data_IF_651888987969
#
_entry.id   IF_651888987969
#
_cell.length_a   1.000
_cell.length_b   1.000
_cell.length_c   1.000
_cell.angle_alpha   90.00
_cell.angle_beta   90.00
_cell.angle_gamma   90.00
#
_symmetry.space_group_name_H-M   'P 1'
#
loop_
_entity.id
_entity.type
_entity.pdbx_description
1 polymer ?
#
# COMPACT_ATOMS: atom_id res chain seq x y z
N UNK A 1 65.88 -32.28 21.75
CA UNK A 1 65.20 -30.71 22.29
C UNK A 1 63.90 -30.71 23.21
N UNK A 2 63.76 -30.84 24.22
CA UNK A 2 62.33 -31.35 25.31
C UNK A 2 61.99 -30.64 25.14
N UNK A 3 60.44 -30.40 25.13
CA UNK A 3 59.65 -28.88 25.08
C UNK A 3 59.04 -29.71 27.17
N UNK A 4 59.21 -28.80 27.80
CA UNK A 4 58.34 -29.02 29.08
C UNK A 4 56.71 -28.33 29.29
N UNK A 5 55.67 -29.03 29.84
CA UNK A 5 54.84 -29.46 29.78
C UNK A 5 54.17 -28.11 30.73
N UNK A 6 53.33 -27.10 30.14
CA UNK A 6 52.65 -26.17 30.92
C UNK A 6 50.96 -26.29 31.21
N UNK A 7 50.55 -26.33 32.41
CA UNK A 7 49.21 -27.24 32.64
C UNK A 7 48.05 -26.47 32.67
N UNK A 8 46.94 -27.32 31.83
CA UNK A 8 45.51 -27.13 31.90
C UNK A 8 44.94 -26.31 33.62
N UNK A 9 44.15 -25.52 33.40
CA UNK A 9 43.42 -24.43 34.07
C UNK A 9 42.52 -25.12 35.35
N UNK A 10 42.09 -24.16 36.35
CA UNK A 10 41.50 -25.09 37.13
C UNK A 10 40.15 -24.63 37.10
N UNK A 11 39.56 -26.01 36.94
CA UNK A 11 37.66 -25.74 37.19
C UNK A 11 36.97 -25.03 38.50
N UNK A 12 35.34 -25.06 38.41
CA UNK A 12 34.61 -25.33 39.48
C UNK A 12 34.71 -24.80 40.36
N UNK A 13 34.05 -23.11 40.53
CA UNK A 13 32.67 -22.51 41.14
C UNK A 13 31.79 -22.11 40.83
N UNK A 14 30.28 -23.16 41.54
CA UNK A 14 29.67 -23.01 41.44
C UNK A 14 29.24 -22.40 42.46
N UNK A 15 28.31 -21.34 42.39
CA UNK A 15 27.56 -20.65 43.71
C UNK A 15 26.01 -20.70 43.18
N UNK A 16 25.02 -21.64 44.03
CA UNK A 16 23.67 -21.30 44.21
C UNK A 16 23.20 -20.64 45.12
N UNK A 17 22.48 -20.04 44.20
CA UNK A 17 20.84 -19.36 45.12
C UNK A 17 21.02 -18.06 46.13
N UNK A 18 19.95 -17.02 45.74
CA UNK A 18 19.09 -16.54 46.60
C UNK A 18 18.04 -15.75 46.10
N UNK A 19 16.75 -16.21 46.38
CA UNK A 19 15.98 -15.62 46.06
C UNK A 19 15.81 -13.97 46.71
N UNK A 20 14.83 -13.24 46.47
CA UNK A 20 13.45 -12.72 47.09
C UNK A 20 12.86 -11.09 46.36
N UNK A 21 11.42 -11.09 46.57
CA UNK A 21 10.59 -10.21 46.13
C UNK A 21 10.63 -8.68 46.26
N UNK A 22 10.53 -7.48 45.16
CA UNK A 22 10.29 -6.89 45.53
C UNK A 22 8.54 -6.61 44.66
N UNK A 23 7.58 -6.89 45.54
CA UNK A 23 6.39 -5.95 44.65
C UNK A 23 6.48 -4.46 44.55
N UNK A 24 6.02 -3.51 43.86
CA UNK A 24 5.66 -2.18 44.03
C UNK A 24 4.61 -2.43 42.73
N UNK A 25 3.16 -2.72 43.17
CA UNK A 25 1.96 -2.00 42.47
C UNK A 25 2.27 -0.67 41.80
N UNK A 26 1.27 -0.78 40.82
CA UNK A 26 1.75 0.42 39.79
C UNK A 26 0.65 0.63 38.63
N UNK A 27 -0.77 0.15 38.44
CA UNK A 27 -1.76 0.33 37.21
C UNK A 27 -2.31 1.12 38.31
N UNK A 28 -3.56 2.11 37.52
CA UNK A 28 -3.88 1.92 35.65
C UNK A 28 -3.51 3.01 35.01
N UNK A 29 -3.30 2.25 33.60
CA UNK A 29 -3.45 3.25 32.36
C UNK A 29 -4.68 3.08 31.93
N UNK A 30 -5.74 3.88 31.63
CA UNK A 30 -6.73 3.83 31.27
C UNK A 30 -7.07 2.85 29.98
N UNK A 31 -8.35 2.23 30.30
CA UNK A 31 -8.78 1.62 29.28
C UNK A 31 -9.39 2.87 28.24
N UNK A 32 -9.42 2.65 26.70
CA UNK A 32 -9.80 3.87 25.89
C UNK A 32 -10.58 2.59 24.72
N UNK A 33 -11.61 2.72 25.46
CA UNK A 33 -12.85 2.07 24.25
C UNK A 33 -13.02 2.83 22.99
N UNK A 34 -12.31 1.86 21.95
CA UNK A 34 -12.76 2.71 20.37
C UNK A 34 -13.34 1.55 19.64
N UNK A 35 -14.83 1.61 19.57
CA UNK A 35 -15.81 1.73 18.53
C UNK A 35 -15.21 0.36 17.30
N UNK A 36 -16.20 -0.72 17.20
CA UNK A 36 -16.33 -1.94 16.77
C UNK A 36 -17.36 -1.04 15.50
N UNK A 37 -16.94 -1.78 14.28
CA UNK A 37 -17.80 -1.39 13.09
C UNK A 37 -19.28 -2.12 13.46
N UNK A 38 -20.02 -1.17 12.39
CA UNK A 38 -21.38 -1.95 12.31
C UNK A 38 -21.42 -2.98 10.76
N UNK A 39 -21.40 -3.98 10.67
CA UNK A 39 -21.25 -4.68 9.65
C UNK A 39 -23.02 -4.86 9.29
N UNK A 40 -23.02 -4.80 7.79
CA UNK A 40 -23.91 -4.37 7.31
C UNK A 40 -25.18 -5.95 7.50
N UNK A 41 -26.47 -5.49 7.51
CA UNK A 41 -27.38 -6.05 6.92
C UNK A 41 -28.93 -5.45 6.92
N UNK A 42 -29.50 -5.19 6.17
CA UNK A 42 -31.13 -4.47 6.19
C UNK A 42 -31.70 -5.68 4.70
N UNK A 43 -32.75 -6.48 5.44
CA UNK A 43 -33.13 -7.39 4.46
C UNK A 43 -34.50 -6.40 4.28
N UNK A 44 -35.00 -6.22 3.06
CA UNK A 44 -36.58 -6.16 3.02
C UNK A 44 -36.68 -6.85 1.89
N UNK A 45 -37.27 -7.88 2.18
CA UNK A 45 -38.47 -8.77 1.31
C UNK A 45 -39.85 -8.15 1.36
N UNK A 46 -40.49 -7.79 0.03
CA UNK A 46 -41.80 -7.52 0.37
C UNK A 46 -42.44 -6.95 -1.10
N UNK A 47 -42.63 -7.48 -1.73
CA UNK A 47 -43.94 -7.22 -3.02
C UNK A 47 -44.24 -6.06 -3.40
N UNK A 48 -43.75 -6.11 -4.81
CA UNK A 48 -45.03 -5.37 -6.01
C UNK A 48 -46.23 -5.06 -5.61
N UNK A 49 -47.21 -4.25 -6.17
CA UNK A 49 -47.62 -4.22 -7.21
C UNK A 49 -47.59 -3.29 -8.63
N UNK A 50 -48.06 -3.80 -9.41
CA UNK A 50 -48.55 -3.05 -10.46
C UNK A 50 -49.34 -1.86 -10.93
N UNK A 51 -49.05 -0.96 -11.94
CA UNK A 51 -49.48 0.13 -12.59
C UNK A 51 -49.07 0.45 -13.73
N UNK A 52 -49.20 0.26 -15.14
CA UNK A 52 -48.94 1.03 -16.40
C UNK A 52 -50.10 2.18 -16.90
N UNK A 53 -50.03 2.76 -17.52
CA UNK A 53 -50.34 2.91 -18.48
C UNK A 53 -49.28 3.33 -19.82
N UNK A 54 -49.81 3.13 -21.01
CA UNK A 54 -49.20 3.26 -22.13
C UNK A 54 -49.21 5.16 -22.21
N UNK A 55 -48.49 5.49 -22.93
CA UNK A 55 -47.91 5.09 -24.30
C UNK A 55 -47.48 6.23 -25.47
N UNK A 56 -46.76 6.32 -25.65
CA UNK A 56 -46.11 7.72 -26.79
C UNK A 56 -45.20 7.47 -27.59
N UNK A 57 -45.20 6.78 -28.99
CA UNK A 57 -44.33 7.14 -30.24
C UNK A 57 -43.59 7.88 -30.20
N UNK A 58 -42.01 7.26 -30.80
CA UNK A 58 -41.42 8.58 -31.72
C UNK A 58 -41.32 8.68 -32.94
N UNK A 59 -40.99 10.04 -33.75
CA UNK A 59 -39.21 10.07 -33.95
C UNK A 59 -39.06 11.44 -34.07
N UNK A 60 -37.78 11.88 -33.93
CA UNK A 60 -37.30 13.13 -34.52
C UNK A 60 -35.57 13.22 -34.23
N UNK A 61 -35.47 13.42 -35.42
CA UNK A 61 -33.44 13.05 -36.00
C UNK A 61 -32.50 14.03 -35.26
N UNK A 62 -31.74 13.41 -34.88
CA UNK A 62 -30.01 13.96 -34.98
C UNK A 62 -29.77 15.07 -35.39
N UNK A 63 -28.93 15.80 -34.68
CA UNK A 63 -27.74 16.48 -34.76
C UNK A 63 -27.11 16.76 -33.55
N UNK A 64 -26.07 15.46 -33.71
CA UNK A 64 -25.17 15.50 -33.17
C UNK A 64 -23.74 16.16 -33.19
N UNK A 65 -23.51 17.32 -32.88
CA UNK A 65 -22.45 18.29 -33.37
C UNK A 65 -21.14 17.36 -32.37
N UNK A 66 -20.73 17.16 -33.75
CA UNK A 66 -19.10 16.07 -32.75
C UNK A 66 -18.20 17.34 -32.33
N UNK A 67 -18.03 17.03 -31.07
CA UNK A 67 -16.40 17.60 -29.78
C UNK A 67 -16.02 16.12 -30.09
N UNK A 68 -15.40 15.10 -30.68
CA UNK A 68 -14.86 13.92 -30.52
C UNK A 68 -13.68 14.81 -30.06
N UNK A 69 -13.25 14.64 -28.53
CA UNK A 69 -11.90 14.84 -27.82
C UNK A 69 -11.22 13.49 -28.52
N UNK A 70 -9.85 14.23 -28.77
CA UNK A 70 -9.23 13.28 -29.53
C UNK A 70 -8.57 12.42 -28.03
N UNK A 71 -9.22 11.13 -27.87
CA UNK A 71 -8.30 10.07 -26.89
C UNK A 71 -6.85 10.58 -27.43
N UNK A 72 -6.02 11.46 -26.47
CA UNK A 72 -4.45 11.64 -26.50
C UNK A 72 -4.52 10.67 -25.93
N UNK A 73 -3.82 9.61 -26.57
CA UNK A 73 -3.24 8.54 -26.14
C UNK A 73 -2.07 9.12 -25.32
N UNK A 74 -2.18 9.16 -24.30
CA UNK A 74 -1.19 9.71 -23.31
C UNK A 74 0.23 8.71 -23.49
N UNK A 75 1.19 8.77 -24.13
CA UNK A 75 2.37 8.96 -24.15
C UNK A 75 2.72 7.77 -23.34
N UNK A 76 2.94 6.25 -23.58
CA UNK A 76 3.56 6.07 -22.40
C UNK A 76 5.34 5.85 -22.16
N UNK A 77 5.98 6.69 -21.34
CA UNK A 77 6.91 7.90 -21.90
C UNK A 77 7.19 8.28 -20.09
N UNK A 78 7.56 7.36 -19.66
CA UNK A 78 9.09 7.53 -18.34
C UNK A 78 9.16 8.71 -17.70
N UNK A 79 7.79 9.45 -17.13
CA UNK A 79 8.41 10.22 -16.70
C UNK A 79 6.49 11.40 -17.16
N UNK A 80 5.67 10.56 -15.77
CA UNK A 80 4.30 11.11 -16.40
C UNK A 80 3.55 12.47 -15.03
N UNK A 81 3.35 13.52 -15.40
CA UNK A 81 2.38 14.84 -15.24
C UNK A 81 0.70 13.87 -15.85
N UNK A 82 0.38 12.67 -15.24
CA UNK A 82 -0.87 12.41 -15.52
C UNK A 82 -1.92 13.76 -15.61
N UNK A 83 -1.91 14.09 -16.67
CA UNK A 83 -3.13 15.36 -16.72
C UNK A 83 -4.34 14.57 -17.22
N UNK A 84 -5.25 15.28 -15.98
CA UNK A 84 -6.68 14.71 -16.13
C UNK A 84 -7.42 15.76 -16.40
N UNK A 85 -8.05 15.91 -17.06
CA UNK A 85 -9.16 16.80 -17.63
C UNK A 85 -9.73 16.89 -16.35
N UNK A 86 -10.76 18.39 -15.97
CA UNK A 86 -11.64 19.03 -14.84
C UNK A 86 -12.67 17.67 -15.37
N UNK A 87 -13.57 17.25 -14.36
CA UNK A 87 -14.57 16.59 -14.64
C UNK A 87 -15.70 17.43 -15.42
N UNK A 88 -16.45 16.60 -16.05
CA UNK A 88 -17.53 17.23 -16.20
C UNK A 88 -18.53 16.30 -16.35
N UNK A 89 -19.65 16.90 -15.53
CA UNK A 89 -20.66 15.85 -14.79
C UNK A 89 -21.86 15.90 -15.98
N UNK A 90 -21.95 17.06 -17.14
CA UNK A 90 -22.68 16.84 -17.93
C UNK A 90 -22.69 16.15 -19.44
N UNK A 91 -21.63 15.26 -19.78
CA UNK A 91 -21.36 14.69 -19.94
C UNK A 91 -22.32 12.95 -20.43
N UNK A 92 -22.12 12.87 -21.64
CA UNK A 92 -23.23 11.36 -21.88
C UNK A 92 -22.63 10.25 -21.31
N UNK A 93 -23.06 9.16 -20.93
CA UNK A 93 -23.05 8.54 -20.06
C UNK A 93 -21.38 7.93 -20.67
N UNK A 94 -21.38 7.46 -22.15
CA UNK A 94 -20.22 7.07 -22.50
C UNK A 94 -18.88 7.69 -22.13
N UNK A 95 -18.96 8.92 -22.28
CA UNK A 95 -18.01 9.80 -21.74
C UNK A 95 -17.45 10.44 -20.13
N UNK A 96 -18.98 9.46 -19.11
CA UNK A 96 -18.59 9.53 -18.23
C UNK A 96 -17.62 8.15 -17.52
N UNK A 97 -17.70 6.87 -18.50
CA UNK A 97 -17.31 5.62 -18.55
C UNK A 97 -15.80 6.05 -18.67
N UNK A 98 -15.40 6.97 -19.99
CA UNK A 98 -14.63 7.32 -20.30
C UNK A 98 -13.90 8.24 -19.32
N UNK A 99 -13.90 9.26 -19.04
CA UNK A 99 -13.82 10.02 -17.45
C UNK A 99 -13.25 8.91 -16.65
N UNK A 100 -13.65 7.70 -16.18
CA UNK A 100 -13.23 6.73 -14.98
C UNK A 100 -12.48 6.40 -15.34
N UNK A 101 -12.78 5.66 -16.52
CA UNK A 101 -11.03 4.88 -17.28
C UNK A 101 -10.20 5.31 -17.33
N UNK A 102 -10.17 6.88 -17.31
CA UNK A 102 -8.97 8.02 -17.63
C UNK A 102 -8.36 7.74 -16.05
N UNK A 103 -8.89 7.97 -14.95
CA UNK A 103 -8.55 8.01 -13.78
C UNK A 103 -8.43 6.90 -13.33
N UNK A 104 -8.76 5.84 -13.55
CA UNK A 104 -8.33 4.32 -13.40
C UNK A 104 -6.79 4.18 -13.42
N UNK A 105 -6.50 4.62 -14.61
CA UNK A 105 -5.53 4.04 -15.84
C UNK A 105 -4.12 5.38 -15.22
N UNK A 106 -4.59 6.39 -14.97
CA UNK A 106 -3.59 7.58 -13.84
C UNK A 106 -3.41 7.32 -12.31
N UNK A 107 -4.20 6.00 -11.87
CA UNK A 107 -4.22 5.68 -10.45
C UNK A 107 -3.17 4.49 -10.57
N UNK A 108 -3.39 3.63 -11.57
CA UNK A 108 -2.76 2.60 -12.34
C UNK A 108 -1.14 2.82 -12.21
N UNK A 109 -1.03 3.76 -13.09
CA UNK A 109 0.30 4.71 -13.71
C UNK A 109 1.52 5.19 -11.76
N UNK A 110 -0.02 5.47 -11.46
CA UNK A 110 0.59 6.43 -10.04
C UNK A 110 1.04 5.30 -9.14
N UNK A 111 0.35 4.16 -9.44
CA UNK A 111 0.65 2.97 -7.65
C UNK A 111 2.02 1.92 -8.47
N UNK A 112 1.85 2.02 -9.93
CA UNK A 112 3.51 1.43 -10.66
C UNK A 112 4.83 2.20 -10.29
N UNK A 113 4.32 3.40 -10.74
CA UNK A 113 5.59 4.79 -10.06
C UNK A 113 6.27 4.41 -9.00
N UNK A 114 5.02 3.97 -7.96
CA UNK A 114 5.11 4.32 -6.56
C UNK A 114 5.93 3.00 -6.05
N UNK A 115 5.83 1.98 -7.08
CA UNK A 115 6.30 0.45 -6.28
C UNK A 115 7.50 0.35 -6.67
N UNK A 116 8.12 1.11 -7.90
CA UNK A 116 9.27 1.38 -8.12
C UNK A 116 10.20 2.16 -7.04
N UNK A 117 10.09 3.50 -6.34
CA UNK A 117 10.30 4.62 -5.77
C UNK A 117 10.54 3.69 -4.55
N UNK A 118 9.54 3.42 -4.02
CA UNK A 118 9.52 2.10 -2.91
C UNK A 118 10.67 1.23 -2.53
N UNK A 119 10.91 0.41 -4.06
CA UNK A 119 12.16 -0.68 -3.77
C UNK A 119 13.47 0.11 -4.28
N UNK A 120 13.58 1.24 -5.06
CA UNK A 120 14.70 2.00 -4.82
C UNK A 120 15.49 2.87 -3.75
N UNK A 121 14.69 3.31 -3.49
CA UNK A 121 14.64 3.66 -1.73
C UNK A 121 15.19 2.46 -1.13
N UNK A 122 14.67 1.20 -0.42
CA UNK A 122 15.22 0.49 -0.02
C UNK A 122 16.29 0.18 -0.19
N UNK A 123 16.77 -0.48 -1.47
CA UNK A 123 18.13 -0.19 -2.34
C UNK A 123 19.02 0.61 -2.17
N UNK A 124 18.94 2.34 -1.50
CA UNK A 124 19.63 3.27 -1.83
C UNK A 124 20.08 3.19 -0.15
N UNK A 125 18.59 2.98 1.03
CA UNK A 125 19.17 3.10 2.37
C UNK A 125 19.81 1.70 2.81
N UNK A 126 19.61 0.69 1.97
CA UNK A 126 20.21 -0.68 2.38
C UNK A 126 22.42 -0.61 1.99
N UNK A 127 22.13 0.46 1.27
CA UNK A 127 23.62 0.14 0.42
C UNK A 127 24.33 1.26 1.20
N UNK A 128 23.57 2.66 1.72
CA UNK A 128 24.04 3.17 2.29
C UNK A 128 24.49 2.96 3.84
N UNK A 129 23.66 1.84 4.34
CA UNK A 129 23.88 1.38 5.59
C UNK A 129 25.10 0.53 5.85
N UNK A 130 24.99 -0.13 4.60
CA UNK A 130 26.16 -1.40 4.01
C UNK A 130 27.63 -0.70 4.46
N UNK A 131 27.91 0.73 3.58
CA UNK A 131 28.82 1.20 3.78
C UNK A 131 29.28 1.66 4.78
N UNK A 132 28.31 2.05 6.05
CA UNK A 132 28.36 2.83 7.30
C UNK A 132 28.49 1.24 7.99
N UNK A 133 28.96 0.27 7.70
CA UNK A 133 29.32 -1.23 8.85
C UNK A 133 28.14 -1.87 9.05
N UNK A 134 27.00 -1.15 9.46
CA UNK A 134 25.80 -1.73 9.95
C UNK A 134 25.90 -3.13 9.52
N UNK A 135 25.14 -4.31 10.58
CA UNK A 135 25.05 -5.59 10.56
C UNK A 135 24.22 -5.83 9.85
N UNK A 136 24.11 -6.85 9.17
CA UNK A 136 23.04 -7.30 7.35
C UNK A 136 21.90 -7.20 8.33
N UNK A 137 21.37 -7.95 9.15
CA UNK A 137 20.55 -8.37 10.37
C UNK A 137 19.86 -6.64 10.44
N UNK A 138 20.12 -5.64 11.24
CA UNK A 138 19.43 -4.14 10.91
C UNK A 138 19.52 -3.39 9.37
N UNK A 139 20.21 -3.94 8.84
CA UNK A 139 20.07 -2.29 7.84
C UNK A 139 18.69 -2.01 6.67
N UNK A 140 17.88 -3.30 7.47
CA UNK A 140 16.36 -2.98 6.78
C UNK A 140 15.37 -2.18 7.63
N UNK A 141 16.37 -2.19 8.95
CA UNK A 141 15.25 -1.59 10.16
C UNK A 141 14.58 -0.25 9.92
N UNK A 142 13.41 -0.01 10.00
CA UNK A 142 12.81 1.19 9.65
C UNK A 142 12.15 1.71 8.57
N UNK A 143 13.21 1.02 7.19
CA UNK A 143 12.58 1.87 6.05
C UNK A 143 10.97 1.26 5.73
N UNK A 144 10.42 0.55 6.39
CA UNK A 144 8.88 0.32 5.65
C UNK A 144 8.17 1.62 6.49
N UNK A 145 8.72 1.95 7.70
CA UNK A 145 8.13 3.26 8.22
C UNK A 145 8.20 4.33 7.69
N UNK A 146 9.09 4.84 7.04
CA UNK A 146 10.04 5.59 5.99
C UNK A 146 8.41 5.86 5.26
N UNK A 147 8.15 4.76 4.28
CA UNK A 147 7.75 4.16 3.41
C UNK A 147 5.82 4.87 3.95
N UNK A 148 5.50 4.11 4.82
CA UNK A 148 4.30 4.12 5.47
C UNK A 148 4.42 5.80 5.88
N UNK A 149 4.88 6.56 6.35
CA UNK A 149 4.72 8.27 6.71
C UNK A 149 4.72 9.10 5.29
N UNK A 150 5.74 8.53 4.36
CA UNK A 150 5.71 9.16 3.00
C UNK A 150 4.47 8.94 1.98
N UNK A 151 3.76 7.64 2.30
CA UNK A 151 1.99 7.34 1.94
C UNK A 151 1.13 7.97 2.83
N UNK A 152 1.14 8.61 3.67
CA UNK A 152 0.58 8.97 5.14
C UNK A 152 -0.19 7.93 5.49
N UNK A 153 0.16 7.02 5.27
CA UNK A 153 -0.44 5.78 5.89
C UNK A 153 0.08 5.43 7.68
N UNK A 154 -0.02 4.43 8.26
CA UNK A 154 0.01 3.67 9.09
C UNK A 154 1.33 2.89 9.29
N UNK A 155 2.45 3.00 10.00
CA UNK A 155 3.69 2.42 10.03
C UNK A 155 3.55 0.95 9.75
N UNK A 156 2.23 0.12 10.32
CA UNK A 156 2.18 -0.97 9.88
C UNK A 156 1.71 -1.42 8.25
N UNK A 157 0.88 -0.72 7.67
CA UNK A 157 0.44 -0.52 6.32
C UNK A 157 2.13 -0.61 5.73
N UNK A 158 2.75 0.43 6.03
CA UNK A 158 4.42 0.78 5.44
C UNK A 158 4.80 -0.46 4.88
N UNK A 159 4.79 -1.62 6.18
CA UNK A 159 5.54 -2.93 5.78
C UNK A 159 4.25 -3.51 4.81
N UNK A 160 3.29 -3.59 4.42
CA UNK A 160 2.51 -4.15 3.32
C UNK A 160 3.05 -3.80 2.44
N UNK A 161 3.07 -2.21 2.30
CA UNK A 161 3.52 -1.27 0.77
C UNK A 161 4.96 -2.08 -0.19
N UNK A 162 5.93 -2.14 1.30
CA UNK A 162 7.28 -2.39 1.01
C UNK A 162 7.44 -3.89 0.30
N UNK A 163 6.48 -4.98 1.05
CA UNK A 163 6.31 -6.45 0.67
C UNK A 163 5.51 -6.19 -0.88
N UNK A 164 4.47 -5.88 -0.65
CA UNK A 164 4.04 -5.15 -2.79
C UNK A 164 4.59 -5.13 -3.46
N UNK A 165 5.24 -3.91 -3.10
CA UNK A 165 6.62 -2.97 -4.14
C UNK A 165 7.43 -4.27 -4.48
N UNK A 166 8.37 -4.85 -3.47
CA UNK A 166 9.31 -5.92 -4.40
C UNK A 166 8.62 -6.66 -4.89
N UNK A 167 7.16 -7.64 -4.76
CA UNK A 167 6.97 -8.38 -5.12
C UNK A 167 6.48 -7.94 -6.65
N UNK A 168 5.58 -6.88 -6.55
CA UNK A 168 5.08 -6.10 -8.15
C UNK A 168 6.26 -6.10 -9.09
N UNK A 169 7.62 -5.63 -8.80
CA UNK A 169 9.09 -4.96 -9.49
C UNK A 169 9.70 -6.19 -9.63
N UNK A 170 10.22 -7.37 -8.91
CA UNK A 170 10.82 -7.90 -9.11
C UNK A 170 9.86 -9.94 -9.76
N UNK A 171 9.23 -10.22 -9.32
CA UNK A 171 8.40 -10.92 -9.73
C UNK A 171 7.62 -11.12 -10.87
N UNK A 172 6.41 -10.20 -10.56
CA UNK A 172 5.34 -9.23 -11.41
C UNK A 172 5.75 -8.80 -12.81
N UNK A 173 7.32 -8.24 -13.28
CA UNK A 173 7.37 -7.06 -14.22
C UNK A 173 6.35 -7.46 -15.33
N UNK A 174 5.64 -8.11 -15.64
CA UNK A 174 4.32 -7.74 -16.83
C UNK A 174 3.24 -7.24 -16.16
N UNK A 175 2.70 -7.36 -14.65
CA UNK A 175 1.53 -6.87 -14.17
C UNK A 175 1.98 -5.30 -13.98
N UNK A 176 3.64 -5.01 -13.60
CA UNK A 176 3.70 -3.75 -13.23
C UNK A 176 4.01 -2.52 -14.46
N UNK A 177 3.95 -3.86 -16.14
CA UNK A 177 3.64 -3.26 -16.98
C UNK A 177 2.68 -2.79 -17.50
N UNK A 178 1.30 -3.74 -16.79
CA UNK A 178 0.28 -3.49 -17.19
C UNK A 178 -0.76 -2.14 -16.47
N UNK A 179 -0.30 -2.18 -15.51
CA UNK A 179 -0.76 -0.93 -14.94
C UNK A 179 -0.05 0.53 -15.37
#
# INVERSE_FOLDING_TARGET
MFDPPVPEPPGAAQASARSDAVSSDGAPAGAVSAGAAPAAASSVSGASPASTPAGVAPPAEATAVGGRVPAVGLPAGNGSAVWLPPVDLGASAAELVDQITARENAKDAIAAEQAQLIVALEQQMLAERAAKGVPAARRGEGIAKQVGLARRESPNCGALLLGRARVLVTEMPHTLKAL
#
